data_IF_671465284316
#
_entry.id   IF_671465284316
#
_cell.length_a   1.000
_cell.length_b   1.000
_cell.length_c   1.000
_cell.angle_alpha   90.00
_cell.angle_beta   90.00
_cell.angle_gamma   90.00
#
_symmetry.space_group_name_H-M   'P 1'
#
loop_
_entity.id
_entity.type
_entity.pdbx_description
1 polymer ?
#
# COMPACT_ATOMS: atom_id res chain seq x y z
N UNK A 1 -9.56 17.16 -7.27
CA UNK A 1 -8.69 15.99 -7.65
C UNK A 1 -7.40 15.90 -6.91
N UNK A 2 -6.65 15.29 -5.60
CA UNK A 2 -5.66 15.52 -5.59
C UNK A 2 -4.80 14.20 -5.75
N UNK A 3 -4.03 14.79 -7.05
CA UNK A 3 -2.67 13.92 -7.58
C UNK A 3 -1.33 13.16 -6.48
N UNK A 4 -2.06 11.80 -6.48
CA UNK A 4 -1.00 11.13 -5.58
C UNK A 4 0.41 11.18 -6.02
N UNK A 5 0.45 11.36 -7.17
CA UNK A 5 1.76 11.53 -7.99
C UNK A 5 2.22 12.90 -6.68
N UNK A 6 1.77 13.66 -7.18
CA UNK A 6 2.16 15.20 -6.92
C UNK A 6 2.41 15.10 -5.18
N UNK A 7 1.69 14.73 -4.49
CA UNK A 7 1.66 14.49 -2.81
C UNK A 7 3.39 13.90 -2.64
N UNK A 8 3.46 12.59 -3.28
CA UNK A 8 4.93 11.80 -3.41
C UNK A 8 5.52 12.57 -4.05
N UNK A 9 5.85 13.62 -4.46
CA UNK A 9 7.08 14.10 -5.18
C UNK A 9 7.04 15.29 -4.41
N UNK A 10 5.72 15.51 -3.74
CA UNK A 10 6.14 16.81 -2.59
C UNK A 10 6.76 16.35 -1.58
N UNK A 11 6.53 15.20 -0.83
CA UNK A 11 7.06 14.37 0.02
C UNK A 11 8.64 14.16 -0.08
N UNK A 12 8.96 13.37 -1.67
CA UNK A 12 10.50 13.23 -2.04
C UNK A 12 10.75 14.24 -1.50
N UNK A 13 10.76 15.50 -2.45
CA UNK A 13 11.44 16.85 -2.14
C UNK A 13 11.90 16.96 -0.94
N UNK A 14 10.96 16.98 -0.15
CA UNK A 14 11.02 17.51 1.32
C UNK A 14 12.29 16.64 2.32
N UNK A 15 12.11 15.63 1.74
CA UNK A 15 12.74 14.38 2.50
C UNK A 15 14.20 14.65 2.04
N UNK A 16 14.54 14.94 0.53
CA UNK A 16 15.61 15.56 0.20
C UNK A 16 16.09 16.87 0.56
N UNK A 17 15.15 17.74 1.34
CA UNK A 17 15.92 19.50 1.12
C UNK A 17 16.09 19.21 2.65
N UNK A 18 15.69 18.06 3.47
CA UNK A 18 16.35 18.20 5.37
C UNK A 18 17.50 17.60 5.43
N UNK A 19 18.01 16.43 4.29
CA UNK A 19 19.50 16.12 4.07
C UNK A 19 20.32 16.40 3.56
N UNK A 20 21.43 16.30 4.35
CA UNK A 20 23.36 16.61 3.51
C UNK A 20 23.23 16.36 2.20
N UNK A 21 24.34 17.61 1.37
CA UNK A 21 24.31 16.92 -0.04
C UNK A 21 25.05 16.19 -0.28
N UNK A 22 24.72 15.38 -1.39
CA UNK A 22 24.79 13.95 -1.90
C UNK A 22 23.80 12.96 -1.40
N UNK A 23 22.69 13.41 -0.94
CA UNK A 23 21.42 12.12 -0.95
C UNK A 23 20.86 11.64 -1.32
N UNK A 24 21.22 12.49 -2.80
CA UNK A 24 20.05 12.39 -3.79
C UNK A 24 20.81 11.36 -5.03
N UNK A 25 22.18 11.18 -4.79
CA UNK A 25 23.38 10.24 -5.22
C UNK A 25 23.35 8.98 -4.61
N UNK A 26 22.83 9.20 -3.35
CA UNK A 26 22.44 7.49 -2.75
C UNK A 26 21.34 6.99 -3.04
N UNK A 27 20.56 8.11 -2.78
CA UNK A 27 19.05 7.25 -3.18
C UNK A 27 19.28 6.75 -4.22
N UNK A 28 19.78 7.74 -6.16
CA UNK A 28 19.47 6.97 -7.08
C UNK A 28 20.41 5.28 -6.93
N UNK A 29 22.03 5.26 -6.45
CA UNK A 29 22.30 4.28 -6.47
C UNK A 29 21.87 3.03 -5.32
N UNK A 30 20.83 3.55 -4.61
CA UNK A 30 20.06 2.69 -3.98
C UNK A 30 18.99 1.35 -4.64
N UNK A 31 18.21 2.88 -5.33
CA UNK A 31 17.21 2.43 -6.03
C UNK A 31 17.29 1.77 -7.81
N UNK A 32 18.91 1.51 -8.08
CA UNK A 32 19.40 1.54 -8.95
C UNK A 32 18.94 2.34 -10.28
N UNK A 33 18.39 3.39 -9.94
CA UNK A 33 18.40 4.82 -11.14
C UNK A 33 19.37 5.65 -11.24
N UNK A 34 19.24 6.62 -12.29
CA UNK A 34 20.21 8.14 -12.36
C UNK A 34 19.27 9.06 -11.52
N UNK A 35 20.72 9.67 -11.01
CA UNK A 35 19.90 10.39 -10.38
C UNK A 35 19.22 12.21 -11.56
N UNK A 36 19.75 11.50 -12.06
CA UNK A 36 18.45 12.75 -13.09
C UNK A 36 17.11 11.83 -12.86
N UNK A 37 16.72 10.81 -12.96
CA UNK A 37 15.26 10.08 -12.80
C UNK A 37 15.07 10.44 -11.24
N UNK A 38 15.69 10.67 -10.23
CA UNK A 38 15.59 11.11 -8.95
C UNK A 38 15.06 12.69 -8.63
N UNK A 39 15.85 13.07 -9.48
CA UNK A 39 15.40 14.90 -10.12
C UNK A 39 14.01 14.95 -10.82
N UNK A 40 13.76 14.07 -11.80
CA UNK A 40 12.45 14.10 -12.11
C UNK A 40 11.09 13.56 -11.05
N UNK A 41 11.65 12.88 -10.14
CA UNK A 41 10.72 12.26 -9.47
C UNK A 41 10.27 13.00 -8.21
N UNK A 42 11.45 14.27 -8.11
CA UNK A 42 11.18 15.31 -6.98
C UNK A 42 10.83 16.51 -7.44
N UNK A 43 10.29 16.59 -8.97
CA UNK A 43 9.61 17.98 -9.40
C UNK A 43 8.07 17.65 -9.51
N UNK A 44 7.74 19.34 -8.79
CA UNK A 44 6.35 19.54 -8.74
C UNK A 44 6.15 20.79 -9.59
N UNK A 45 7.09 20.92 -10.51
CA UNK A 45 6.49 22.68 -11.00
C UNK A 45 6.30 22.17 -12.57
N UNK A 46 5.10 23.25 -12.76
CA UNK A 46 4.57 22.78 -13.98
C UNK A 46 5.37 23.38 -14.76
N UNK A 47 5.83 22.07 -16.05
CA UNK A 47 6.57 22.70 -17.38
C UNK A 47 7.97 22.09 -16.83
N UNK A 48 8.24 21.84 -15.94
CA UNK A 48 9.58 20.65 -15.50
C UNK A 48 9.23 19.20 -16.02
N UNK A 49 9.99 18.43 -16.74
CA UNK A 49 9.77 17.11 -16.82
C UNK A 49 9.56 16.31 -15.18
N UNK A 50 8.27 15.84 -15.40
CA UNK A 50 8.43 15.27 -14.20
C UNK A 50 7.71 13.56 -14.56
N UNK A 51 8.69 12.63 -13.57
CA UNK A 51 8.72 11.35 -13.92
C UNK A 51 7.48 11.23 -12.54
N UNK A 52 6.65 9.66 -13.00
CA UNK A 52 6.16 8.99 -11.64
C UNK A 52 6.62 8.13 -11.04
N UNK A 53 6.64 8.02 -9.70
CA UNK A 53 7.09 7.64 -9.11
C UNK A 53 6.17 6.10 -9.01
N UNK A 54 7.12 5.11 -9.30
CA UNK A 54 6.43 3.63 -9.45
C UNK A 54 5.82 2.93 -7.69
N UNK A 55 5.12 1.90 -7.49
CA UNK A 55 4.46 1.42 -6.49
C UNK A 55 5.75 1.44 -6.17
N UNK A 56 6.88 -0.06 -6.34
CA UNK A 56 7.77 -0.44 -6.07
C UNK A 56 9.10 0.56 -5.54
N UNK A 57 8.99 1.55 -5.96
CA UNK A 57 9.76 2.44 -5.27
C UNK A 57 9.73 3.22 -4.48
N UNK A 58 8.10 3.26 -3.70
CA UNK A 58 8.30 4.20 -2.95
C UNK A 58 8.95 3.26 -1.47
N UNK A 59 8.44 2.00 -0.88
CA UNK A 59 8.83 1.35 -0.25
C UNK A 59 10.25 1.28 -0.41
N UNK A 60 11.30 1.22 -1.44
CA UNK A 60 12.33 1.35 -1.47
C UNK A 60 12.67 2.74 -0.95
N UNK A 61 12.68 3.60 -1.06
CA UNK A 61 12.54 4.97 -0.77
C UNK A 61 12.58 5.29 0.80
N UNK A 62 11.41 4.94 0.86
CA UNK A 62 11.04 5.16 2.96
C UNK A 62 11.64 4.29 3.23
N UNK A 63 12.53 2.57 2.91
CA UNK A 63 13.64 1.78 3.60
C UNK A 63 14.76 2.88 3.34
N UNK A 64 14.86 3.60 2.55
CA UNK A 64 16.61 3.82 2.11
C UNK A 64 16.39 5.01 3.48
N UNK A 65 15.47 5.98 3.87
CA UNK A 65 15.09 6.72 4.39
C UNK A 65 15.51 6.12 6.31
N UNK A 66 14.54 5.66 6.54
CA UNK A 66 14.84 4.81 7.65
C UNK A 66 16.15 4.23 8.03
N UNK A 67 16.67 3.62 6.99
CA UNK A 67 18.21 3.29 7.11
C UNK A 67 19.29 4.07 7.44
N UNK A 68 19.01 5.27 6.95
CA UNK A 68 20.00 6.59 6.89
C UNK A 68 19.78 7.25 8.96
N UNK A 69 19.11 6.92 9.60
CA UNK A 69 19.24 7.21 10.83
C UNK A 69 18.19 7.95 11.56
N UNK A 70 17.14 8.21 10.65
CA UNK A 70 16.15 9.51 10.47
C UNK A 70 14.91 8.65 9.89
N UNK A 71 13.70 8.77 11.13
CA UNK A 71 12.67 8.50 10.97
C UNK A 71 11.72 9.06 9.63
N UNK A 72 11.48 8.97 8.68
CA UNK A 72 11.00 9.85 7.29
C UNK A 72 9.85 9.77 7.94
N UNK A 73 9.66 11.29 7.55
CA UNK A 73 8.20 11.60 8.02
C UNK A 73 7.15 10.86 7.38
N UNK A 74 6.14 9.99 7.57
CA UNK A 74 4.64 9.13 7.24
C UNK A 74 4.91 9.56 5.77
N UNK A 75 4.75 8.27 5.41
CA UNK A 75 4.87 9.11 3.50
C UNK A 75 2.87 9.45 3.67
N UNK A 76 2.35 10.26 2.88
CA UNK A 76 1.01 10.96 2.81
C UNK A 76 0.07 9.91 2.57
N UNK A 77 -0.90 9.59 3.48
CA UNK A 77 -1.47 8.27 3.84
C UNK A 77 -2.07 7.40 2.39
N UNK A 78 -1.08 6.74 2.31
CA UNK A 78 -1.52 5.44 1.30
C UNK A 78 -2.96 4.91 2.10
N UNK A 79 -4.48 5.88 1.59
CA UNK A 79 -5.48 4.19 1.59
C UNK A 79 -5.01 3.26 0.74
N UNK A 80 -4.23 2.00 1.64
CA UNK A 80 -4.03 0.92 0.39
C UNK A 80 -5.60 0.36 0.00
N UNK A 81 -5.58 0.68 -1.03
CA UNK A 81 -6.44 0.68 -2.12
C UNK A 81 -6.37 -0.41 -3.38
N UNK A 82 -5.57 -1.56 -3.07
CA UNK A 82 -4.95 -2.70 -3.79
C UNK A 82 -4.54 -3.81 -3.07
N UNK A 83 -4.41 -3.88 -1.44
CA UNK A 83 -3.80 -5.18 -0.88
C UNK A 83 -5.12 -5.51 -0.19
N UNK A 84 -5.60 -6.47 -0.09
CA UNK A 84 -6.32 -7.52 0.97
C UNK A 84 -5.79 -6.87 2.71
N UNK A 85 -6.76 -6.73 3.30
CA UNK A 85 -6.08 -6.40 4.81
C UNK A 85 -5.84 -6.86 5.42
N UNK A 86 -4.88 -6.68 5.81
CA UNK A 86 -4.24 -7.83 6.86
C UNK A 86 -3.48 -7.42 8.18
N UNK A 87 -4.35 -7.91 8.83
CA UNK A 87 -3.65 -7.84 10.79
C UNK A 87 -4.72 -6.84 11.02
N UNK A 88 -4.60 -7.10 12.56
CA UNK A 88 -5.78 -6.50 13.77
C UNK A 88 -5.96 -5.13 13.67
N UNK A 89 -4.81 -4.27 13.62
CA UNK A 89 -4.88 -2.54 13.24
C UNK A 89 -4.40 -2.29 12.20
N UNK A 90 -5.19 -3.01 11.16
CA UNK A 90 -5.07 -2.16 9.55
C UNK A 90 -6.79 -2.28 9.84
N UNK A 91 -7.50 -3.45 10.54
CA UNK A 91 -8.86 -3.46 10.24
C UNK A 91 -9.30 -2.54 11.23
N UNK A 92 -8.53 -2.64 12.45
CA UNK A 92 -9.46 -1.34 13.44
C UNK A 92 -9.08 0.14 13.14
N UNK A 93 -7.96 0.51 11.99
CA UNK A 93 -8.18 1.63 11.34
C UNK A 93 -9.04 1.80 10.19
N UNK A 94 -9.28 0.79 9.85
CA UNK A 94 -10.34 0.85 8.81
C UNK A 94 -11.51 1.35 9.31
N UNK A 95 -11.96 0.27 10.62
CA UNK A 95 -13.00 0.73 11.33
C UNK A 95 -13.45 2.16 11.80
N UNK A 96 -12.47 2.58 12.24
CA UNK A 96 -12.56 4.23 12.41
C UNK A 96 -12.83 4.66 11.53
N UNK A 97 -12.32 4.62 10.34
CA UNK A 97 -12.68 5.53 9.27
C UNK A 97 -14.62 5.59 8.84
N UNK A 98 -15.22 4.67 9.42
CA UNK A 98 -16.67 4.40 8.82
C UNK A 98 -17.26 5.92 9.36
N UNK A 99 -17.88 6.46 8.72
CA UNK A 99 -18.61 7.26 8.90
C UNK A 99 -20.33 6.71 10.17
N UNK A 100 -19.85 7.51 11.10
CA UNK A 100 -21.35 6.73 12.13
C UNK A 100 -20.81 5.48 12.67
N UNK A 101 -20.00 4.97 12.80
CA UNK A 101 -19.16 4.22 13.69
C UNK A 101 -18.49 4.55 14.95
N UNK A 102 -19.00 4.42 16.26
CA UNK A 102 -18.39 5.10 17.21
C UNK A 102 -17.68 4.17 18.21
N UNK A 103 -16.76 4.15 18.89
CA UNK A 103 -15.48 3.51 19.57
C UNK A 103 -16.37 2.33 19.49
N UNK A 104 -17.49 2.22 20.58
CA UNK A 104 -18.18 1.10 21.18
C UNK A 104 -18.45 0.25 20.08
N UNK A 105 -19.21 0.89 18.66
CA UNK A 105 -19.26 0.07 17.68
C UNK A 105 -17.95 -0.38 16.57
N UNK A 106 -16.97 0.34 16.85
CA UNK A 106 -15.57 -0.51 16.80
C UNK A 106 -15.04 -1.73 17.13
N UNK A 107 -15.27 -1.84 18.24
CA UNK A 107 -14.85 -2.52 19.03
C UNK A 107 -16.08 -4.16 18.68
N UNK A 108 -17.10 -3.58 18.83
CA UNK A 108 -18.27 -5.15 18.73
C UNK A 108 -17.82 -5.45 17.10
N UNK A 109 -17.67 -4.60 16.57
CA UNK A 109 -17.77 -5.03 14.84
C UNK A 109 -16.17 -5.73 14.83
N UNK A 110 -15.23 -5.18 15.30
CA UNK A 110 -14.04 -6.02 15.46
C UNK A 110 -14.10 -7.80 15.91
N UNK A 111 -15.01 -7.48 17.21
CA UNK A 111 -14.95 -8.75 18.11
C UNK A 111 -15.77 -9.62 16.99
N UNK A 112 -16.79 -9.11 16.54
CA UNK A 112 -17.51 -9.54 15.68
C UNK A 112 -16.66 -10.60 14.18
N UNK A 113 -15.50 -9.73 13.77
CA UNK A 113 -14.63 -10.33 13.08
C UNK A 113 -14.37 -11.75 12.86
N UNK A 114 -13.50 -10.81 14.25
CA UNK A 114 -12.30 -12.14 15.04
C UNK A 114 -13.29 -13.46 15.16
N UNK A 115 -14.77 -12.66 15.68
CA UNK A 115 -15.15 -14.41 15.82
C UNK A 115 -15.28 -14.95 14.69
N UNK A 116 -15.60 -14.38 13.40
CA UNK A 116 -15.83 -15.24 12.20
C UNK A 116 -14.54 -16.07 11.73
N UNK A 117 -13.78 -15.31 12.07
CA UNK A 117 -12.27 -15.68 11.24
C UNK A 117 -12.13 -17.07 12.03
N UNK A 118 -11.76 -17.09 13.15
CA UNK A 118 -11.76 -17.89 14.09
C UNK A 118 -12.26 -19.15 13.81
N UNK A 119 -13.77 -19.48 13.34
CA UNK A 119 -14.41 -20.13 13.21
C UNK A 119 -14.50 -20.68 12.17
N UNK A 120 -13.75 -19.76 10.96
CA UNK A 120 -13.80 -20.69 9.23
C UNK A 120 -12.64 -21.74 9.49
N UNK A 121 -13.01 -22.65 9.15
CA UNK A 121 -11.68 -23.92 8.91
C UNK A 121 -11.09 -23.11 7.68
N UNK A 122 -10.02 -22.69 7.83
CA UNK A 122 -8.79 -23.03 6.68
C UNK A 122 -8.83 -23.43 5.98
N UNK A 123 -9.04 -23.03 4.76
CA UNK A 123 -9.56 -23.87 3.45
C UNK A 123 -8.42 -23.52 3.03
N UNK A 124 -6.61 -24.41 2.96
CA UNK A 124 -5.99 -24.22 2.63
C UNK A 124 -5.64 -23.90 1.33
N UNK A 125 -6.16 -23.40 0.44
CA UNK A 125 -5.77 -23.60 -0.84
C UNK A 125 -4.35 -23.81 -1.12
N UNK A 126 -4.00 -25.42 -1.39
CA UNK A 126 -2.78 -26.15 -2.14
C UNK A 126 -2.47 -25.23 -2.97
N UNK A 127 -1.33 -24.63 -3.44
CA UNK A 127 -0.97 -24.68 -4.59
C UNK A 127 -0.32 -25.51 -5.33
N UNK A 128 -1.51 -26.06 -6.45
CA UNK A 128 -0.95 -27.20 -7.80
C UNK A 128 -0.91 -26.50 -8.49
N UNK A 129 -0.15 -26.52 -9.44
CA UNK A 129 -0.20 -25.61 -10.46
C UNK A 129 -0.40 -26.99 -11.38
N UNK A 130 -0.99 -26.68 -12.51
CA UNK A 130 -1.77 -27.69 -13.27
C UNK A 130 -2.81 -28.61 -12.88
N UNK A 131 -4.03 -27.95 -13.88
CA UNK A 131 -4.84 -29.16 -15.07
C UNK A 131 -6.27 -28.87 -15.18
N UNK A 132 -6.80 -28.08 -16.19
CA UNK A 132 -8.22 -28.32 -16.87
C UNK A 132 -9.50 -27.52 -16.15
N UNK A 133 -10.22 -26.68 -17.04
CA UNK A 133 -11.51 -26.52 -16.71
C UNK A 133 -12.55 -27.86 -17.22
N UNK A 134 -13.13 -27.76 -16.07
CA UNK A 134 -14.81 -28.40 -16.52
C UNK A 134 -15.16 -27.61 -15.52
N UNK A 135 -16.49 -27.06 -16.48
CA UNK A 135 -17.77 -26.59 -15.65
C UNK A 135 -18.46 -27.92 -15.76
N UNK A 136 -18.85 -28.24 -14.64
CA UNK A 136 -20.18 -29.23 -14.61
C UNK A 136 -20.55 -28.71 -13.92
N UNK A 137 -21.93 -28.25 -14.44
CA UNK A 137 -23.79 -28.07 -13.86
C UNK A 137 -24.02 -29.01 -13.45
N UNK A 138 -24.80 -29.73 -12.18
CA UNK A 138 -25.66 -30.71 -11.96
C UNK A 138 -27.16 -29.69 -11.95
N UNK A 139 -27.62 -30.22 -13.09
CA UNK A 139 -29.29 -30.17 -13.33
C UNK A 139 -29.79 -30.94 -12.54
N UNK A 140 -30.62 -30.16 -11.11
CA UNK A 140 -31.60 -31.35 -10.93
C UNK A 140 -32.90 -31.28 -11.23
N UNK A 141 -33.33 -32.68 -12.11
CA UNK A 141 -34.43 -32.53 -12.22
C UNK A 141 -35.53 -32.98 -10.89
N UNK A 142 -36.53 -32.34 -11.00
CA UNK A 142 -37.17 -32.78 -9.53
C UNK A 142 -38.67 -32.99 -10.21
N UNK A 143 -39.19 -34.26 -10.00
CA UNK A 143 -40.75 -35.09 -10.65
C UNK A 143 -41.08 -35.10 -9.42
N UNK A 144 -42.52 -34.87 -9.27
CA UNK A 144 -43.34 -36.14 -8.98
C UNK A 144 -44.30 -35.78 -10.17
#
# INVERSE_FOLDING_TARGET
MSDRQFTYRLWLKQELEKRPRGTKGALAKFLGVSADAVTRMSNIESGKEAREIKAHELPLIQKFFSEQGSEPDPLPSVVSDDGPIRGDQAILDMLKRIEGLDQRGVEVVFSVIDTVIQRQPAKQESSSADDQPEISIPHHVLKP
#
